data_IF_936445696537
#
_entry.id   IF_936445696537
#
_cell.length_a   1.000
_cell.length_b   1.000
_cell.length_c   1.000
_cell.angle_alpha   90.00
_cell.angle_beta   90.00
_cell.angle_gamma   90.00
#
_symmetry.space_group_name_H-M   'P 1'
#
loop_
_entity.id
_entity.type
_entity.pdbx_description
1 polymer ?
#
# COMPACT_ATOMS: atom_id res chain seq x y z
N UNK A 1 1.31 -1.71 12.40
CA UNK A 1 2.88 -2.57 12.13
C UNK A 1 2.23 -3.84 13.29
N UNK A 2 2.22 -3.92 14.30
CA UNK A 2 2.00 -5.60 14.28
C UNK A 2 1.42 -6.62 13.39
N UNK A 3 0.61 -6.20 12.94
CA UNK A 3 0.18 -6.95 11.58
C UNK A 3 1.27 -7.37 10.66
N UNK A 4 2.06 -6.61 10.56
CA UNK A 4 3.03 -6.86 9.16
C UNK A 4 4.23 -7.56 9.81
N UNK A 5 4.49 -7.80 11.22
CA UNK A 5 5.22 -8.68 12.06
C UNK A 5 5.06 -9.50 13.15
N UNK A 6 5.60 -10.09 13.68
CA UNK A 6 5.58 -11.12 14.98
C UNK A 6 5.56 -10.30 16.35
N UNK A 7 6.36 -9.26 16.09
CA UNK A 7 6.93 -8.26 17.61
C UNK A 7 6.09 -6.77 17.39
N UNK A 8 6.47 -6.08 18.75
CA UNK A 8 5.78 -5.06 18.60
C UNK A 8 6.96 -4.00 17.87
N UNK A 9 6.67 -2.82 16.99
CA UNK A 9 7.17 -1.81 16.28
C UNK A 9 8.01 -0.97 17.93
N UNK A 10 8.03 -0.91 18.99
CA UNK A 10 8.26 -0.40 20.14
C UNK A 10 10.01 -0.95 20.30
N UNK A 11 10.49 -2.18 19.89
CA UNK A 11 11.61 -2.63 20.01
C UNK A 11 12.25 -2.71 18.49
N UNK A 12 13.31 -1.92 18.38
CA UNK A 12 13.36 -2.11 17.23
C UNK A 12 14.68 -2.93 16.63
N UNK A 13 15.29 -3.91 17.89
CA UNK A 13 16.14 -4.65 17.62
C UNK A 13 15.43 -6.04 17.68
N UNK A 14 14.03 -5.91 18.40
CA UNK A 14 13.42 -7.62 18.01
C UNK A 14 12.73 -7.37 17.24
N UNK A 15 12.30 -6.20 16.07
CA UNK A 15 12.33 -5.99 14.54
C UNK A 15 12.75 -6.28 13.31
N UNK A 16 13.87 -5.74 14.16
CA UNK A 16 14.70 -7.02 12.84
C UNK A 16 14.97 -8.11 13.11
N UNK A 17 15.04 -8.72 14.24
CA UNK A 17 15.26 -10.50 14.05
C UNK A 17 13.49 -10.93 13.87
N UNK A 18 12.58 -10.02 13.79
CA UNK A 18 11.21 -11.30 13.63
C UNK A 18 10.77 -11.38 12.36
N UNK A 19 10.48 -12.54 12.09
CA UNK A 19 9.94 -13.47 11.05
C UNK A 19 8.66 -11.80 10.68
N UNK A 20 8.80 -11.58 9.15
CA UNK A 20 7.46 -10.47 8.54
C UNK A 20 6.77 -11.49 7.51
N UNK A 21 5.90 -10.78 6.89
CA UNK A 21 5.24 -11.44 5.91
C UNK A 21 6.03 -11.31 4.61
N UNK A 22 7.14 -10.85 3.87
CA UNK A 22 8.29 -11.01 3.00
C UNK A 22 8.94 -12.47 3.44
N UNK A 23 9.42 -12.63 4.68
CA UNK A 23 10.31 -13.64 4.75
C UNK A 23 8.96 -15.05 4.94
N UNK A 24 8.39 -14.66 5.23
CA UNK A 24 6.78 -15.88 5.36
C UNK A 24 6.27 -16.22 3.49
N UNK A 25 6.38 -15.37 3.00
CA UNK A 25 6.20 -15.21 1.62
C UNK A 25 7.34 -16.18 1.00
N UNK A 26 8.79 -15.72 0.79
CA UNK A 26 9.77 -16.28 0.25
C UNK A 26 9.97 -17.68 1.08
N UNK A 27 9.71 -18.14 1.91
CA UNK A 27 9.98 -19.38 2.44
C UNK A 27 8.86 -20.11 1.81
N UNK A 28 7.84 -19.75 1.68
CA UNK A 28 6.61 -20.48 0.05
C UNK A 28 6.98 -20.33 -0.93
N UNK A 29 8.11 -19.78 -1.77
CA UNK A 29 8.54 -19.75 -2.69
C UNK A 29 7.82 -18.92 -3.87
N UNK A 30 7.86 -17.45 -3.21
CA UNK A 30 7.63 -16.54 -3.85
C UNK A 30 8.47 -15.34 -3.74
N UNK A 31 8.58 -14.68 -5.33
CA UNK A 31 9.49 -13.73 -5.75
C UNK A 31 8.23 -12.53 -5.10
N UNK A 32 9.48 -11.55 -4.61
CA UNK A 32 9.04 -10.32 -3.53
C UNK A 32 9.18 -9.14 -4.24
N UNK A 33 8.60 -8.18 -4.42
CA UNK A 33 8.76 -7.22 -4.87
C UNK A 33 8.08 -5.97 -3.59
N UNK A 34 8.89 -4.83 -3.44
CA UNK A 34 8.45 -3.48 -2.65
C UNK A 34 8.86 -2.64 -3.60
N UNK A 35 7.39 -1.93 -4.07
CA UNK A 35 7.30 -0.75 -4.76
C UNK A 35 7.01 0.63 -3.94
N UNK A 36 7.89 1.56 -3.57
CA UNK A 36 7.50 2.48 -3.02
C UNK A 36 7.93 3.85 -3.24
N UNK A 37 6.55 5.22 -3.18
CA UNK A 37 7.36 6.09 -3.56
C UNK A 37 7.41 7.15 -2.59
N UNK A 38 7.50 6.54 -1.35
CA UNK A 38 8.03 7.38 0.21
C UNK A 38 8.99 7.54 0.38
N UNK A 39 9.58 8.90 0.03
CA UNK A 39 11.37 9.44 0.24
C UNK A 39 12.15 8.81 1.01
N UNK A 40 11.13 8.88 2.34
CA UNK A 40 11.61 9.09 3.63
C UNK A 40 11.83 7.45 4.31
N UNK A 41 11.63 6.60 3.22
CA UNK A 41 12.03 5.18 3.75
C UNK A 41 13.29 4.58 3.41
N UNK A 42 14.24 4.90 4.05
CA UNK A 42 15.66 4.38 4.56
C UNK A 42 15.91 3.39 5.15
N UNK A 43 16.21 2.76 4.77
CA UNK A 43 16.49 1.34 5.91
C UNK A 43 16.79 1.68 7.56
N UNK A 44 16.64 2.46 8.03
CA UNK A 44 16.43 3.04 9.16
C UNK A 44 14.82 3.06 9.78
N UNK A 45 14.30 3.48 8.56
CA UNK A 45 12.80 3.51 9.03
C UNK A 45 12.12 1.78 9.34
N UNK A 46 11.35 1.63 10.02
CA UNK A 46 10.38 0.59 10.22
C UNK A 46 9.69 -0.45 8.33
N UNK A 47 9.62 0.61 7.70
CA UNK A 47 9.04 0.32 6.70
C UNK A 47 10.11 -0.19 5.84
N UNK A 48 11.37 0.46 5.60
CA UNK A 48 12.78 0.73 5.03
C UNK A 48 13.06 -0.40 5.60
N UNK A 49 12.86 -1.04 6.51
CA UNK A 49 13.84 -2.54 7.33
C UNK A 49 12.85 -3.54 7.01
N UNK A 50 11.34 -3.75 6.85
CA UNK A 50 10.33 -4.56 6.25
C UNK A 50 10.78 -4.84 4.47
N UNK A 51 11.00 -3.43 3.88
CA UNK A 51 11.32 -3.47 2.86
C UNK A 51 12.55 -4.37 2.35
N UNK A 52 13.40 -3.93 2.63
CA UNK A 52 14.76 -4.28 2.85
C UNK A 52 15.17 -6.01 2.82
N UNK A 53 14.04 -6.82 2.84
CA UNK A 53 13.70 -8.42 2.81
C UNK A 53 13.03 -8.65 1.90
N UNK A 54 12.70 -7.88 0.66
CA UNK A 54 12.49 -7.91 -0.51
C UNK A 54 13.23 -8.23 -1.48
N UNK A 55 13.08 -9.24 -2.59
CA UNK A 55 13.86 -9.78 -3.27
C UNK A 55 14.39 -8.65 -4.84
N UNK A 56 13.42 -7.88 -4.54
CA UNK A 56 13.34 -6.71 -5.25
C UNK A 56 13.13 -5.41 -4.71
N UNK A 57 13.70 -4.21 -4.49
CA UNK A 57 12.90 -2.75 -3.86
C UNK A 57 12.93 -1.96 -5.28
N UNK A 58 12.05 -0.97 -5.87
CA UNK A 58 11.89 -0.86 -6.62
C UNK A 58 11.79 1.07 -5.48
N UNK A 59 12.74 2.09 -5.39
CA UNK A 59 11.96 3.44 -4.99
C UNK A 59 12.02 4.41 -5.91
N UNK A 60 10.75 5.26 -6.21
CA UNK A 60 9.92 6.25 -6.59
C UNK A 60 10.34 7.42 -5.96
N UNK A 61 10.31 8.29 -6.74
CA UNK A 61 10.55 9.88 -5.99
C UNK A 61 9.83 10.95 -6.98
N UNK A 62 8.46 10.16 -6.99
CA UNK A 62 7.61 11.16 -8.21
C UNK A 62 6.59 12.00 -7.16
N UNK A 63 6.14 13.15 -7.84
CA UNK A 63 5.03 13.94 -7.73
C UNK A 63 3.92 12.83 -6.98
N UNK A 64 3.56 11.81 -8.12
CA UNK A 64 2.01 11.36 -7.90
C UNK A 64 2.48 9.67 -7.28
N UNK A 65 1.87 8.89 -6.84
CA UNK A 65 1.98 6.97 -6.81
C UNK A 65 1.47 6.32 -7.98
N UNK A 66 1.06 7.01 -9.10
CA UNK A 66 0.89 6.10 -10.62
C UNK A 66 2.18 6.27 -11.33
N UNK A 67 2.58 6.67 -10.86
CA UNK A 67 4.40 6.80 -11.45
C UNK A 67 5.17 5.44 -10.93
N UNK A 68 4.58 4.80 -9.58
CA UNK A 68 5.12 3.45 -9.29
C UNK A 68 4.73 2.38 -10.73
N UNK A 69 3.34 2.69 -11.10
CA UNK A 69 3.01 1.63 -12.56
C UNK A 69 3.73 1.12 -12.89
N UNK A 70 5.07 1.69 -13.43
CA UNK A 70 6.31 1.75 -14.32
C UNK A 70 6.81 0.72 -14.12
N UNK A 71 7.10 -0.08 -12.83
CA UNK A 71 7.63 -1.31 -12.54
C UNK A 71 6.97 -2.63 -12.12
N UNK A 72 5.61 -2.47 -12.71
CA UNK A 72 4.82 -3.58 -13.31
C UNK A 72 5.53 -4.49 -14.33
N UNK A 73 5.81 -3.98 -15.10
CA UNK A 73 6.78 -4.16 -16.15
C UNK A 73 7.74 -5.10 -16.06
N UNK A 74 8.24 -4.94 -14.93
CA UNK A 74 9.69 -5.62 -14.27
C UNK A 74 8.92 -7.13 -13.50
N UNK A 75 8.45 -7.46 -13.40
CA UNK A 75 7.60 -8.24 -12.49
C UNK A 75 7.76 -9.41 -13.68
N UNK A 76 8.21 -10.72 -12.99
CA UNK A 76 7.88 -11.76 -13.93
C UNK A 76 6.67 -12.52 -13.76
N UNK A 77 5.73 -12.66 -14.97
CA UNK A 77 4.55 -13.42 -14.58
C UNK A 77 4.54 -15.16 -14.59
N UNK A 78 5.70 -15.43 -15.04
CA UNK A 78 5.73 -16.67 -15.03
C UNK A 78 6.41 -17.30 -13.42
N UNK A 79 6.35 -16.33 -12.60
CA UNK A 79 6.59 -16.83 -10.85
C UNK A 79 5.64 -16.67 -9.94
N UNK A 80 5.69 -16.69 -8.78
CA UNK A 80 4.31 -16.91 -7.74
C UNK A 80 4.85 -15.35 -7.68
N UNK A 81 4.16 -14.18 -7.34
CA UNK A 81 4.50 -13.05 -6.73
C UNK A 81 3.76 -12.52 -5.68
N UNK A 82 5.03 -11.79 -4.54
CA UNK A 82 4.13 -11.04 -3.51
C UNK A 82 4.66 -9.85 -4.07
N UNK A 83 3.29 -8.72 -4.62
CA UNK A 83 4.24 -7.37 -4.53
C UNK A 83 3.47 -6.36 -3.53
N UNK A 84 4.16 -5.50 -3.61
CA UNK A 84 3.58 -4.76 -2.17
C UNK A 84 4.02 -3.35 -2.78
N UNK A 85 3.00 -2.26 -2.79
CA UNK A 85 2.75 -0.72 -3.00
C UNK A 85 3.02 -0.34 -2.06
N UNK A 86 3.85 1.18 -1.72
CA UNK A 86 3.46 1.40 -0.38
C UNK A 86 3.89 3.03 -0.60
N UNK A 87 3.00 3.76 -0.69
CA UNK A 87 2.45 5.24 -1.64
C UNK A 87 2.56 6.31 -0.43
N UNK A 88 1.84 7.59 -0.77
CA UNK A 88 1.75 8.50 -0.02
C UNK A 88 0.12 8.53 0.37
N UNK A 89 -0.47 7.94 -0.98
CA UNK A 89 -2.15 7.80 -0.72
C UNK A 89 -2.56 9.62 -0.92
N UNK A 90 -3.68 9.51 0.18
CA UNK A 90 -4.15 10.99 0.71
C UNK A 90 -3.85 11.55 1.79
N UNK A 91 -2.33 10.95 2.14
CA UNK A 91 -1.88 12.44 2.90
C UNK A 91 -1.98 13.68 2.61
N UNK A 92 -1.74 14.65 3.88
CA UNK A 92 -1.98 15.81 3.95
C UNK A 92 -0.30 16.36 3.09
N UNK A 93 -0.68 17.65 2.55
CA UNK A 93 -1.45 18.17 1.43
C UNK A 93 -2.09 17.46 0.84
N UNK A 94 -3.47 17.41 0.58
CA UNK A 94 -4.38 16.46 -0.01
C UNK A 94 -4.21 17.00 -1.68
N UNK A 95 -4.19 18.30 -1.97
CA UNK A 95 -3.77 19.02 -3.26
C UNK A 95 -2.87 18.57 -3.88
N UNK A 96 -1.54 17.87 -3.02
CA UNK A 96 -0.17 17.70 -3.98
C UNK A 96 -0.12 16.15 -4.06
N UNK A 97 -1.64 15.77 -3.52
CA UNK A 97 -1.59 13.76 -3.86
C UNK A 97 -2.19 13.55 -5.69
N UNK A 98 -2.60 14.78 -6.03
CA UNK A 98 -3.47 14.50 -7.14
C UNK A 98 -3.04 15.21 -8.60
N UNK A 99 -2.92 15.65 -9.84
CA UNK A 99 -2.50 16.06 -11.04
C UNK A 99 -3.92 17.45 -11.08
N UNK A 100 -3.68 18.36 -11.63
CA UNK A 100 -4.79 19.21 -11.37
C UNK A 100 -6.13 18.79 -12.52
N UNK A 101 -5.27 18.21 -13.46
CA UNK A 101 -6.52 17.68 -14.41
C UNK A 101 -7.53 16.50 -14.00
N UNK A 102 -7.25 15.82 -12.46
CA UNK A 102 -8.08 14.94 -12.16
C UNK A 102 -8.70 15.68 -10.86
N UNK A 103 -8.62 16.99 -10.46
CA UNK A 103 -9.37 17.84 -9.78
C UNK A 103 -10.86 18.16 -10.04
N UNK A 104 -12.00 17.13 -9.82
CA UNK A 104 -12.76 16.96 -10.27
C UNK A 104 -13.91 17.42 -9.30
N UNK A 105 -13.85 17.60 -8.05
CA UNK A 105 -14.11 18.54 -6.89
C UNK A 105 -13.29 20.05 -6.96
N UNK A 106 -14.01 21.26 -7.30
CA UNK A 106 -13.57 22.39 -7.35
C UNK A 106 -13.92 23.37 -6.43
N UNK A 107 -14.59 23.32 -5.19
CA UNK A 107 -15.55 24.57 -4.52
C UNK A 107 -14.31 24.76 -3.25
N UNK A 108 -12.98 24.64 -3.47
CA UNK A 108 -11.44 25.03 -3.08
C UNK A 108 -11.92 24.73 -1.36
N UNK A 109 -12.67 24.11 -1.01
CA UNK A 109 -12.60 23.04 0.34
C UNK A 109 -11.75 22.34 0.28
N UNK A 110 -10.99 21.94 1.70
CA UNK A 110 -10.24 20.49 2.12
C UNK A 110 -11.44 19.62 2.14
N UNK A 111 -12.40 19.77 2.41
CA UNK A 111 -13.19 18.80 1.81
C UNK A 111 -13.19 18.03 0.21
N UNK A 112 -12.95 18.69 -0.30
CA UNK A 112 -12.85 18.63 -2.14
C UNK A 112 -11.11 18.11 -2.55
N UNK A 113 -10.79 18.56 -1.59
CA UNK A 113 -8.84 18.27 -1.87
C UNK A 113 -8.68 16.44 -1.56
N UNK A 114 -9.25 16.50 -0.44
CA UNK A 114 -9.16 15.25 0.39
C UNK A 114 -10.45 14.56 -0.81
N UNK A 115 -11.56 14.19 -1.23
CA UNK A 115 -12.13 13.71 -2.11
C UNK A 115 -11.29 13.58 -3.36
N UNK A 116 -11.14 14.74 -3.88
CA UNK A 116 -9.83 14.18 -5.47
C UNK A 116 -8.95 13.34 -4.93
N UNK A 117 -8.14 13.37 -3.96
CA UNK A 117 -6.98 12.49 -3.54
C UNK A 117 -7.33 11.12 -3.94
N UNK A 118 -8.30 10.87 -2.24
CA UNK A 118 -8.73 9.80 -2.27
C UNK A 118 -9.52 8.86 -3.84
N UNK A 119 -9.91 9.55 -4.87
CA UNK A 119 -10.48 9.46 -6.20
C UNK A 119 -9.01 8.85 -6.89
N UNK A 120 -8.22 10.12 -6.90
CA UNK A 120 -6.80 9.49 -7.33
C UNK A 120 -6.43 8.29 -7.17
N UNK A 121 -6.28 8.38 -5.51
CA UNK A 121 -5.58 6.95 -4.91
C UNK A 121 -6.77 5.49 -5.75
N UNK A 122 -8.03 5.74 -5.75
CA UNK A 122 -9.13 4.55 -6.71
C UNK A 122 -8.17 4.45 -8.14
N UNK A 123 -8.54 5.15 -9.15
CA UNK A 123 -7.82 5.13 -9.90
C UNK A 123 -6.36 4.29 -9.85
N UNK A 124 -5.68 4.56 -9.16
CA UNK A 124 -3.98 3.97 -8.33
C UNK A 124 -4.27 2.58 -8.33
N UNK A 125 -5.37 2.52 -7.76
CA UNK A 125 -5.94 0.56 -7.58
C UNK A 125 -6.15 -0.20 -8.61
N UNK A 126 -7.21 0.54 -9.39
CA UNK A 126 -7.89 0.19 -10.95
C UNK A 126 -6.75 -0.58 -11.60
N UNK A 127 -5.66 0.43 -12.23
CA UNK A 127 -4.49 0.18 -12.89
C UNK A 127 -3.55 -0.85 -12.00
N UNK A 128 -3.62 -1.13 -10.93
CA UNK A 128 -2.54 -2.21 -10.55
C UNK A 128 -3.63 -3.16 -10.76
N UNK A 129 -5.34 -3.16 -10.41
CA UNK A 129 -5.88 -4.53 -10.58
C UNK A 129 -5.62 -4.85 -11.89
N UNK A 130 -6.32 -3.77 -12.71
CA UNK A 130 -6.79 -4.40 -14.57
C UNK A 130 -4.81 -5.06 -14.92
N UNK A 131 -3.99 -4.56 -14.28
CA UNK A 131 -2.79 -4.94 -15.25
C UNK A 131 -2.32 -6.56 -14.20
N UNK A 132 -2.74 -6.46 -13.02
CA UNK A 132 -2.69 -7.90 -11.86
C UNK A 132 -3.74 -8.76 -12.81
N UNK A 133 -4.71 -8.54 -13.01
CA UNK A 133 -6.06 -9.42 -13.94
C UNK A 133 -5.32 -9.61 -15.38
N UNK A 134 -4.71 -8.97 -16.13
CA UNK A 134 -4.53 -8.95 -17.45
C UNK A 134 -3.31 -9.73 -17.72
N UNK A 135 -2.36 -9.47 -16.50
CA UNK A 135 -0.63 -9.76 -17.40
C UNK A 135 -0.05 -10.59 -15.58
N UNK A 136 -0.98 -10.88 -14.71
CA UNK A 136 -0.04 -11.63 -13.92
C UNK A 136 -1.21 -12.64 -12.59
N UNK A 137 -2.08 -12.72 -13.65
CA UNK A 137 -3.09 -13.95 -13.05
C UNK A 137 -3.20 -13.82 -11.78
N UNK A 138 -4.11 -12.40 -11.29
CA UNK A 138 -3.74 -11.62 -9.72
C UNK A 138 -4.95 -12.86 -9.35
N UNK A 139 -4.49 -13.52 -8.29
CA UNK A 139 -4.96 -14.22 -7.31
C UNK A 139 -5.80 -13.32 -6.24
N UNK A 140 -5.06 -12.90 -5.20
CA UNK A 140 -5.82 -11.72 -4.05
C UNK A 140 -5.02 -10.31 -4.33
N UNK A 141 -5.78 -9.27 -3.89
CA UNK A 141 -5.21 -8.09 -3.44
C UNK A 141 -6.13 -7.77 -2.87
N UNK A 142 -5.34 -7.00 -1.62
CA UNK A 142 -5.26 -6.04 -0.55
C UNK A 142 -5.00 -5.08 -0.25
N UNK A 143 -5.84 -4.17 0.28
CA UNK A 143 -5.61 -2.45 0.26
C UNK A 143 -6.38 -1.78 1.70
N UNK A 144 -5.48 -1.54 2.53
CA UNK A 144 -5.54 -0.94 3.71
C UNK A 144 -4.65 0.47 3.78
N UNK A 145 -5.26 1.43 4.47
CA UNK A 145 -4.79 2.60 5.07
C UNK A 145 -3.60 2.22 6.38
N UNK A 146 -2.75 3.11 6.30
CA UNK A 146 -2.15 2.52 7.82
C UNK A 146 -2.70 3.91 9.38
N UNK A 147 -3.88 4.34 8.63
CA UNK A 147 -4.43 5.26 9.55
C UNK A 147 -5.54 5.54 8.84
N UNK A 148 -6.96 6.28 9.79
CA UNK A 148 -7.76 7.07 9.68
C UNK A 148 -7.25 8.96 9.48
N UNK A 149 -8.35 9.65 8.74
CA UNK A 149 -8.21 11.23 8.93
C UNK A 149 -9.67 11.58 9.02
N UNK A 150 -8.75 12.55 10.55
CA UNK A 150 -9.84 13.75 10.58
C UNK A 150 -9.55 15.19 10.32
N UNK A 151 -10.50 15.70 8.88
CA UNK A 151 -9.93 16.61 8.66
C UNK A 151 -9.68 18.06 8.81
N UNK A 152 -10.85 17.94 10.05
CA UNK A 152 -10.36 19.13 11.03
C UNK A 152 -9.33 19.51 12.13
N UNK A 153 -8.91 18.00 12.30
CA UNK A 153 -7.83 17.76 13.63
C UNK A 153 -6.59 17.02 12.65
N UNK A 154 -6.42 16.61 12.14
CA UNK A 154 -5.27 15.91 11.25
C UNK A 154 -5.39 14.60 11.87
N UNK A 155 -4.36 13.79 11.21
CA UNK A 155 -3.90 12.47 11.58
C UNK A 155 -2.71 12.95 12.82
N UNK A 156 -2.71 11.39 13.43
CA UNK A 156 -1.72 11.12 14.54
C UNK A 156 -2.26 10.62 16.05
N UNK A 157 -1.67 10.32 16.64
CA UNK A 157 -1.71 9.32 18.02
C UNK A 157 -3.13 10.62 18.70
N UNK A 158 -4.36 10.00 18.96
CA UNK A 158 -5.01 10.75 19.98
C UNK A 158 -6.05 9.40 19.92
N UNK A 159 -6.24 9.38 21.40
CA UNK A 159 -6.93 7.79 22.11
C UNK A 159 -8.55 8.28 22.20
N UNK A 160 -8.96 9.34 21.36
CA UNK A 160 -10.04 9.92 22.03
C UNK A 160 -10.95 10.42 20.68
N UNK A 161 -10.07 10.08 19.33
CA UNK A 161 -10.77 10.61 18.09
C UNK A 161 -10.78 8.89 17.05
N UNK A 162 -12.00 8.31 17.33
CA UNK A 162 -12.14 6.89 16.52
C UNK A 162 -12.05 7.10 15.01
N UNK A 163 -12.12 8.14 14.30
CA UNK A 163 -12.05 8.46 13.01
C UNK A 163 -10.74 8.27 12.49
N UNK A 164 -9.78 8.90 13.53
CA UNK A 164 -8.06 8.23 13.13
C UNK A 164 -7.95 7.05 13.05
N UNK A 165 -8.79 5.77 13.70
CA UNK A 165 -8.31 4.99 13.80
C UNK A 165 -8.79 3.77 12.69
N UNK A 166 -9.85 4.50 12.13
CA UNK A 166 -10.70 3.39 11.33
C UNK A 166 -10.27 3.64 9.84
N UNK A 167 -10.16 2.86 9.34
CA UNK A 167 -9.52 2.64 8.34
C UNK A 167 -10.33 2.38 6.57
N UNK A 168 -10.30 2.25 5.42
CA UNK A 168 -10.68 1.40 4.58
C UNK A 168 -9.97 0.39 4.53
N UNK A 169 -10.84 -0.66 4.21
CA UNK A 169 -10.25 -2.16 3.68
C UNK A 169 -10.76 -3.26 2.98
N UNK A 170 -9.74 -2.96 1.50
CA UNK A 170 -10.99 -3.54 0.24
C UNK A 170 -9.77 -4.75 0.39
N UNK A 171 -10.49 -5.85 -0.09
CA UNK A 171 -10.11 -7.20 -0.37
C UNK A 171 -10.65 -7.81 -1.74
N UNK A 172 -9.77 -8.47 -2.44
CA UNK A 172 -10.35 -9.07 -3.57
C UNK A 172 -9.56 -10.34 -3.62
N UNK A 173 -10.27 -11.97 -4.35
CA UNK A 173 -9.82 -13.18 -4.25
C UNK A 173 -10.31 -13.30 -5.94
N UNK A 174 -9.47 -13.55 -6.59
CA UNK A 174 -10.20 -14.64 -7.93
C UNK A 174 -11.14 -15.41 -7.84
N UNK A 175 -11.78 -15.69 -8.74
CA UNK A 175 -12.79 -17.12 -9.12
C UNK A 175 -12.44 -18.23 -8.85
N UNK A 176 -11.00 -18.34 -9.30
CA UNK A 176 -10.69 -19.28 -9.05
C UNK A 176 -9.56 -19.44 -7.70
N UNK A 177 -8.93 -18.83 -7.20
CA UNK A 177 -8.35 -18.90 -5.58
C UNK A 177 -9.70 -19.13 -4.84
N UNK A 178 -10.84 -18.52 -4.77
CA UNK A 178 -11.89 -18.91 -3.75
C UNK A 178 -12.68 -20.01 -4.14
N UNK A 179 -12.58 -20.96 -5.37
CA UNK A 179 -12.81 -22.14 -5.64
C UNK A 179 -11.82 -23.45 -4.65
N UNK A 180 -10.61 -23.01 -4.95
CA UNK A 180 -9.68 -23.77 -4.95
C UNK A 180 -9.09 -23.59 -2.93
N UNK A 181 -10.03 -22.63 -2.83
CA UNK A 181 -9.73 -22.28 -1.08
C UNK A 181 -11.45 -22.07 -0.50
N UNK A 182 -12.16 -22.63 -0.53
CA UNK A 182 -13.46 -22.63 -0.05
C UNK A 182 -13.86 -22.28 1.73
N UNK A 183 -13.00 -22.63 2.28
CA UNK A 183 -12.87 -22.21 4.03
C UNK A 183 -12.14 -20.84 4.53
N UNK A 184 -11.69 -20.19 3.02
CA UNK A 184 -11.27 -19.15 3.11
C UNK A 184 -12.13 -17.71 2.85
N UNK A 185 -13.17 -18.24 2.05
CA UNK A 185 -14.27 -16.96 1.34
C UNK A 185 -15.92 -17.37 1.42
#
# INVERSE_FOLDING_TARGET
>A
EQALTEKSAYNDKELLEAMNFIDIAKAKGYKTYWITNLTGNNSGSFYGMIASRADCVYRENAEYDDNMLKFLTQINPAENNLIVFHGNGSHASYAARYPAEDAVFADGTVESEYANSIRYVDKFLESIYEFGINNLNLQCMFYFSDHGENLKTGHGPSDKDFVKVRIPVMIYTSPEYRKNNPELC
#
